data_IF_324517308456
#
_entry.id   IF_324517308456
#
_cell.length_a   1.000
_cell.length_b   1.000
_cell.length_c   1.000
_cell.angle_alpha   90.00
_cell.angle_beta   90.00
_cell.angle_gamma   90.00
#
_symmetry.space_group_name_H-M   'P 1'
#
loop_
_entity.id
_entity.type
_entity.pdbx_description
1 polymer ?
#
# COMPACT_ATOMS: atom_id res chain seq x y z
N UNK A 1 -6.66 6.02 -29.72
CA UNK A 1 -5.52 5.94 -30.35
C UNK A 1 -4.36 6.25 -29.88
N UNK A 2 -3.72 6.18 -28.76
CA UNK A 2 -2.73 6.39 -27.96
C UNK A 2 -1.45 6.52 -28.72
N UNK A 3 -1.13 7.34 -28.96
CA UNK A 3 0.70 7.02 -29.81
C UNK A 3 1.36 6.62 -29.14
N UNK A 4 2.20 5.72 -29.36
CA UNK A 4 3.37 5.02 -28.86
C UNK A 4 4.49 5.74 -28.44
N UNK A 5 4.83 5.96 -27.39
CA UNK A 5 5.75 6.73 -26.44
C UNK A 5 7.05 6.55 -27.33
N UNK A 6 7.61 7.56 -27.30
CA UNK A 6 9.13 8.03 -28.28
C UNK A 6 10.08 7.23 -27.14
N UNK A 7 11.16 7.16 -28.04
CA UNK A 7 12.38 5.83 -27.08
C UNK A 7 12.98 7.04 -25.83
N UNK A 8 13.20 8.26 -26.09
CA UNK A 8 13.52 9.32 -24.73
C UNK A 8 12.83 8.85 -23.60
N UNK A 9 11.36 9.00 -24.12
CA UNK A 9 10.12 9.35 -23.04
C UNK A 9 10.50 7.55 -22.49
N UNK A 10 10.36 6.40 -22.82
CA UNK A 10 10.49 5.33 -22.59
C UNK A 10 11.61 5.32 -21.60
N UNK A 11 13.12 5.71 -21.67
CA UNK A 11 14.12 5.88 -21.16
C UNK A 11 13.77 6.38 -19.95
N UNK A 12 13.11 7.53 -20.41
CA UNK A 12 13.15 8.44 -18.93
C UNK A 12 11.99 7.92 -17.95
N UNK A 13 11.11 7.28 -18.16
CA UNK A 13 10.56 6.36 -17.23
C UNK A 13 10.52 5.18 -16.66
N UNK A 14 11.67 4.73 -17.29
CA UNK A 14 12.30 3.77 -16.88
C UNK A 14 13.53 3.81 -15.65
N UNK A 15 14.04 5.17 -15.59
CA UNK A 15 14.69 5.83 -14.41
C UNK A 15 13.74 6.08 -13.71
N UNK A 16 12.88 6.82 -13.91
CA UNK A 16 11.43 7.22 -12.66
C UNK A 16 11.36 5.92 -12.02
N UNK A 17 10.82 4.96 -12.69
CA UNK A 17 10.94 3.73 -12.07
C UNK A 17 11.92 3.80 -11.13
N UNK A 18 12.97 3.37 -11.46
CA UNK A 18 14.24 2.82 -10.56
C UNK A 18 14.29 3.87 -9.24
N UNK A 19 14.36 5.03 -9.83
CA UNK A 19 14.32 6.19 -8.24
C UNK A 19 13.24 5.81 -7.48
N UNK A 20 11.76 5.87 -7.91
CA UNK A 20 10.63 5.35 -7.04
C UNK A 20 11.21 4.24 -6.47
N UNK A 21 11.45 2.87 -7.42
CA UNK A 21 11.76 1.95 -5.95
C UNK A 21 12.76 1.74 -5.32
N UNK A 22 13.78 2.63 -5.28
CA UNK A 22 14.83 2.77 -4.39
C UNK A 22 14.02 3.72 -3.14
N UNK A 23 13.29 4.90 -3.79
CA UNK A 23 12.70 5.37 -2.65
C UNK A 23 11.82 4.30 -1.59
N UNK A 24 11.05 3.85 -2.44
CA UNK A 24 10.62 2.28 -1.77
C UNK A 24 11.05 1.80 -0.72
N UNK A 25 11.68 1.37 -0.88
CA UNK A 25 12.88 -0.04 -0.22
C UNK A 25 13.61 1.32 0.74
N UNK A 26 13.88 2.50 0.47
CA UNK A 26 14.54 3.46 1.88
C UNK A 26 13.18 4.03 2.37
N UNK A 27 11.79 3.83 2.43
CA UNK A 27 10.97 4.49 3.07
C UNK A 27 10.41 3.27 3.85
N UNK A 28 10.41 2.22 3.40
CA UNK A 28 10.27 1.33 4.14
C UNK A 28 10.92 0.55 5.24
N UNK A 29 12.59 0.31 5.23
CA UNK A 29 13.53 0.34 5.68
C UNK A 29 13.50 0.83 6.81
N UNK A 30 13.62 2.51 6.67
CA UNK A 30 14.05 3.86 7.53
C UNK A 30 12.65 5.02 8.25
N UNK A 31 11.97 4.75 7.29
CA UNK A 31 10.93 5.93 7.15
C UNK A 31 11.62 7.33 6.17
N UNK A 32 10.28 8.24 6.02
CA UNK A 32 10.73 9.43 5.65
C UNK A 32 11.18 10.23 6.23
N UNK A 33 11.24 10.42 7.37
CA UNK A 33 12.59 10.95 8.16
C UNK A 33 13.96 11.29 8.27
N UNK A 34 14.25 9.53 8.39
CA UNK A 34 15.63 9.32 8.04
C UNK A 34 16.46 8.83 6.59
N UNK A 35 15.69 8.59 5.37
CA UNK A 35 15.51 8.40 4.23
C UNK A 35 16.37 10.07 3.59
N UNK A 36 17.27 9.83 3.34
CA UNK A 36 18.47 10.75 2.84
C UNK A 36 18.09 11.14 1.36
N UNK A 37 18.27 12.52 0.45
CA UNK A 37 18.18 12.53 -1.28
C UNK A 37 19.49 11.51 -1.49
N UNK A 38 20.60 11.57 -0.78
CA UNK A 38 21.82 11.40 -1.11
C UNK A 38 21.98 9.56 -1.13
N UNK A 39 21.04 8.74 -0.33
CA UNK A 39 20.89 7.55 -0.61
C UNK A 39 20.60 7.07 -1.26
N UNK A 40 18.89 7.82 -1.92
CA UNK A 40 18.11 7.35 -2.84
C UNK A 40 19.04 7.28 -4.41
N UNK A 41 19.67 8.16 -4.09
CA UNK A 41 20.96 8.37 -5.25
C UNK A 41 21.45 7.19 -5.43
N UNK A 42 22.14 6.72 -4.46
CA UNK A 42 23.06 5.92 -4.73
C UNK A 42 22.54 4.51 -4.81
N UNK A 43 21.38 4.31 -4.20
CA UNK A 43 20.45 3.09 -4.45
C UNK A 43 19.87 2.69 -5.71
N UNK A 44 19.57 4.15 -6.18
CA UNK A 44 18.91 4.27 -8.12
C UNK A 44 19.80 4.09 -8.89
N UNK A 45 21.14 4.26 -8.04
CA UNK A 45 22.65 3.93 -9.17
C UNK A 45 22.73 5.16 -10.12
N UNK A 46 22.72 6.55 -9.73
CA UNK A 46 22.74 7.68 -10.34
C UNK A 46 23.28 9.00 -9.57
N UNK A 47 23.51 9.86 -10.25
CA UNK A 47 24.18 11.22 -9.57
C UNK A 47 22.78 12.16 -8.85
N UNK A 48 23.40 12.64 -7.64
CA UNK A 48 22.35 13.63 -7.26
C UNK A 48 21.56 14.31 -8.26
N UNK A 49 22.89 15.01 -8.64
CA UNK A 49 22.06 16.21 -10.13
C UNK A 49 20.73 15.65 -10.90
N UNK A 50 20.97 14.29 -11.32
CA UNK A 50 20.30 13.95 -12.24
C UNK A 50 18.91 13.70 -11.47
N UNK A 51 18.82 13.24 -9.93
CA UNK A 51 17.82 12.82 -9.95
C UNK A 51 17.13 14.20 -9.99
N UNK A 52 17.57 15.18 -8.99
CA UNK A 52 17.10 16.46 -8.97
C UNK A 52 16.20 16.88 -10.74
N UNK A 53 16.39 16.32 -11.49
CA UNK A 53 15.77 16.39 -13.11
C UNK A 53 14.73 16.41 -13.32
N UNK A 54 14.29 15.38 -12.42
CA UNK A 54 13.05 14.62 -12.45
C UNK A 54 12.07 14.31 -11.12
N UNK A 55 12.82 14.72 -10.29
CA UNK A 55 12.47 15.34 -8.63
C UNK A 55 12.52 16.27 -7.87
N UNK A 56 11.95 17.12 -7.56
CA UNK A 56 12.33 18.58 -7.66
C UNK A 56 12.40 18.86 -5.66
N UNK A 57 11.98 18.10 -5.04
CA UNK A 57 11.92 18.07 -3.66
C UNK A 57 12.11 16.48 -2.85
N UNK A 58 12.34 16.38 -1.93
CA UNK A 58 12.22 15.05 -0.92
C UNK A 58 11.32 14.84 -1.00
N UNK A 59 9.81 15.33 -0.68
CA UNK A 59 8.59 15.39 -0.30
C UNK A 59 8.37 14.85 -1.71
N UNK A 60 8.10 15.50 -2.72
CA UNK A 60 7.44 14.75 -4.20
C UNK A 60 8.55 13.28 -4.92
N UNK A 61 10.04 13.13 -4.34
CA UNK A 61 9.99 11.88 -4.29
C UNK A 61 9.18 10.50 -3.60
N UNK A 62 9.46 11.03 -2.09
CA UNK A 62 8.64 10.26 -1.16
C UNK A 62 6.64 9.94 -1.58
N UNK A 63 6.41 11.18 -2.41
CA UNK A 63 5.13 11.56 -2.59
C UNK A 63 4.91 10.08 -4.10
N UNK A 64 5.76 10.54 -4.71
CA UNK A 64 5.77 9.55 -5.90
C UNK A 64 5.92 8.02 -5.57
N UNK A 65 6.57 7.41 -4.57
CA UNK A 65 6.67 6.24 -3.96
C UNK A 65 5.24 6.35 -3.72
N UNK A 66 4.50 6.95 -2.55
CA UNK A 66 3.39 6.47 -2.22
C UNK A 66 2.29 6.47 -3.35
N UNK A 67 2.25 7.26 -3.88
CA UNK A 67 1.00 6.72 -5.62
C UNK A 67 1.78 5.62 -5.78
N UNK A 68 2.76 4.96 -6.29
CA UNK A 68 3.36 3.53 -6.36
C UNK A 68 2.42 2.81 -5.77
N UNK A 69 2.82 3.02 -4.38
CA UNK A 69 2.24 1.86 -3.69
C UNK A 69 0.91 1.77 -3.38
N UNK A 70 0.29 3.17 -3.84
CA UNK A 70 -1.38 2.75 -4.12
C UNK A 70 -1.81 2.34 -5.23
N UNK A 71 -0.72 2.39 -6.34
CA UNK A 71 -1.32 1.55 -7.73
C UNK A 71 -1.11 0.44 -7.82
N UNK A 72 -0.37 -0.45 -6.88
CA UNK A 72 -0.23 -1.74 -6.49
C UNK A 72 -1.21 -2.48 -6.02
N UNK A 73 -1.60 -1.36 -5.31
CA UNK A 73 -2.87 -1.78 -4.35
C UNK A 73 -4.08 -2.32 -4.81
N UNK A 74 -3.93 -0.67 -6.22
CA UNK A 74 -5.40 -1.19 -6.70
C UNK A 74 -5.28 -1.85 -7.90
N UNK A 75 -4.32 -2.31 -8.32
CA UNK A 75 -4.22 -3.50 -9.49
C UNK A 75 -4.08 -5.09 -8.64
N UNK A 76 -3.73 -4.93 -7.71
CA UNK A 76 -4.31 -6.40 -6.78
C UNK A 76 -5.57 -6.09 -6.37
N UNK A 77 -6.56 -5.16 -5.65
CA UNK A 77 -8.12 -5.36 -5.74
C UNK A 77 -8.05 -5.75 -6.88
N UNK A 78 -8.30 -4.62 -8.14
CA UNK A 78 -8.93 -5.20 -9.32
C UNK A 78 -8.81 -6.69 -9.73
N UNK A 79 -7.57 -7.37 -9.65
CA UNK A 79 -7.04 -8.26 -10.19
C UNK A 79 -7.79 -9.35 -9.19
N UNK A 80 -8.42 -9.65 -7.46
CA UNK A 80 -9.66 -10.12 -6.95
C UNK A 80 -10.90 -9.42 -7.68
N UNK A 81 -11.65 -8.72 -8.12
CA UNK A 81 -12.68 -8.09 -8.75
C UNK A 81 -12.42 -8.83 -9.68
N UNK A 82 -11.56 -9.06 -10.57
CA UNK A 82 -11.69 -10.22 -11.79
C UNK A 82 -11.85 -11.61 -11.80
N UNK A 83 -11.24 -11.96 -11.09
CA UNK A 83 -11.13 -13.32 -10.74
C UNK A 83 -12.52 -14.12 -10.12
N UNK A 84 -13.13 -13.08 -9.55
CA UNK A 84 -14.85 -13.48 -8.57
C UNK A 84 -15.69 -13.82 -9.23
N UNK A 85 -15.92 -13.26 -10.62
CA UNK A 85 -17.34 -13.86 -11.08
C UNK A 85 -18.30 -13.50 -10.83
N UNK A 86 -20.08 -13.95 -10.71
CA UNK A 86 -20.99 -14.01 -10.50
C UNK A 86 -20.97 -14.37 -9.03
N UNK A 87 -20.22 -15.33 -8.79
CA UNK A 87 -20.12 -15.66 -7.03
C UNK A 87 -19.32 -15.08 -6.48
N UNK A 88 -18.35 -14.17 -6.28
CA UNK A 88 -17.76 -12.93 -5.81
C UNK A 88 -19.10 -11.25 -5.22
N UNK A 89 -19.98 -11.65 -5.71
CA UNK A 89 -20.90 -11.08 -5.31
C UNK A 89 -21.53 -11.12 -3.43
N UNK A 90 -21.39 -12.07 -3.26
CA UNK A 90 -21.67 -12.66 -1.64
C UNK A 90 -20.88 -12.50 -0.71
N UNK A 91 -21.56 -12.19 0.39
CA UNK A 91 -20.64 -11.61 1.30
C UNK A 91 -19.59 -12.32 2.09
N UNK A 92 -19.17 -13.60 1.71
CA UNK A 92 -18.31 -14.57 2.22
C UNK A 92 -16.79 -13.81 1.16
N UNK A 93 -17.28 -13.91 -0.02
CA UNK A 93 -16.35 -13.69 -1.35
C UNK A 93 -15.79 -12.73 -0.66
N UNK A 94 -16.70 -11.37 -0.49
CA UNK A 94 -16.03 -10.36 -0.01
C UNK A 94 -15.16 -10.13 1.27
N UNK A 95 -15.54 -11.05 2.49
CA UNK A 95 -14.41 -11.14 3.65
C UNK A 95 -13.61 -11.72 2.89
N UNK A 96 -13.53 -12.57 1.94
CA UNK A 96 -12.11 -13.72 1.43
C UNK A 96 -11.11 -12.67 0.84
N UNK A 97 -11.62 -11.54 -0.23
CA UNK A 97 -11.13 -10.61 -0.99
C UNK A 97 -10.47 -9.33 0.07
N UNK A 98 -11.36 -8.91 1.37
CA UNK A 98 -10.46 -8.52 2.05
C UNK A 98 -9.19 -9.14 3.36
N UNK A 99 -9.62 -10.41 3.60
CA UNK A 99 -8.46 -11.52 4.52
C UNK A 99 -7.02 -11.12 3.17
N UNK A 100 -7.77 -10.88 1.68
CA UNK A 100 -6.43 -11.57 0.90
C UNK A 100 -5.87 -9.60 0.60
N UNK A 101 -6.25 -8.75 1.05
CA UNK A 101 -5.83 -7.51 0.86
C UNK A 101 -4.89 -7.04 1.82
N UNK A 102 -5.29 -7.64 3.43
CA UNK A 102 -4.43 -7.51 4.01
C UNK A 102 -3.51 -8.73 4.53
N UNK A 103 -3.57 -9.83 3.82
CA UNK A 103 -2.50 -10.43 4.23
C UNK A 103 -1.31 -10.10 3.01
N UNK A 104 -1.68 -9.74 1.27
CA UNK A 104 -0.80 -9.06 0.45
C UNK A 104 -0.15 -7.99 1.04
N UNK A 105 -0.76 -6.60 2.04
CA UNK A 105 -0.49 -5.73 2.77
C UNK A 105 0.57 -5.97 3.58
N UNK A 106 0.72 -6.69 4.78
CA UNK A 106 1.78 -7.54 4.93
C UNK A 106 2.98 -8.41 4.95
N UNK A 107 2.22 -9.18 3.58
CA UNK A 107 3.51 -9.79 2.54
C UNK A 107 4.32 -8.64 2.30
N UNK A 108 4.06 -7.32 1.59
CA UNK A 108 4.62 -6.30 1.03
C UNK A 108 5.27 -5.56 2.08
N UNK A 109 4.90 -5.49 2.72
CA UNK A 109 5.66 -4.97 4.38
C UNK A 109 7.17 -5.79 4.97
N UNK A 110 6.64 -6.97 4.60
CA UNK A 110 7.46 -8.19 4.95
C UNK A 110 8.94 -8.30 4.05
N UNK A 111 8.57 -7.94 2.53
CA UNK A 111 9.08 -7.82 1.92
C UNK A 111 10.40 -6.61 1.58
N UNK A 112 9.96 -5.45 2.59
CA UNK A 112 10.62 -4.36 2.47
C UNK A 112 10.13 -3.46 1.30
N UNK A 113 9.02 -3.99 0.93
CA UNK A 113 8.20 -2.91 -0.93
C UNK A 113 7.46 -2.62 -0.07
N UNK A 114 6.69 -2.53 1.54
CA UNK A 114 5.54 -1.43 1.25
C UNK A 114 5.99 -0.08 2.15
N UNK A 115 6.16 0.89 1.79
CA UNK A 115 6.49 1.84 2.33
C UNK A 115 5.50 2.66 3.97
N UNK A 116 6.34 2.68 4.70
CA UNK A 116 5.72 3.17 5.80
C UNK A 116 5.13 4.57 5.78
N UNK A 117 4.05 4.42 6.51
CA UNK A 117 3.23 5.99 7.00
C UNK A 117 3.61 7.13 7.42
N UNK A 118 4.23 8.32 6.79
CA UNK A 118 4.74 9.15 7.36
C UNK A 118 4.18 9.90 8.59
N UNK A 119 4.90 10.46 9.66
CA UNK A 119 4.39 10.82 10.77
C UNK A 119 3.39 12.12 10.32
N UNK A 120 2.36 11.77 11.30
CA UNK A 120 1.28 13.34 10.87
C UNK A 120 2.13 14.41 10.41
N UNK A 121 2.81 15.26 11.93
CA UNK A 121 3.37 16.17 11.36
C UNK A 121 4.75 16.49 10.36
N UNK A 122 4.77 15.25 9.95
CA UNK A 122 5.69 15.37 8.70
C UNK A 122 5.47 16.49 7.52
N UNK A 123 6.47 16.60 6.92
CA UNK A 123 6.37 17.42 5.62
C UNK A 123 5.87 16.89 4.44
N UNK A 124 5.54 15.21 4.35
CA UNK A 124 5.54 14.62 3.49
C UNK A 124 4.06 14.31 3.56
N UNK A 125 3.84 14.21 4.97
CA UNK A 125 2.25 14.44 5.26
C UNK A 125 1.33 15.63 4.80
N UNK A 126 1.45 16.94 4.97
CA UNK A 126 1.14 18.13 4.54
C UNK A 126 1.22 17.52 2.59
N UNK A 127 2.21 17.41 2.32
CA UNK A 127 2.73 17.44 0.64
C UNK A 127 1.64 16.45 0.49
N UNK A 128 1.62 14.76 0.68
CA UNK A 128 0.48 14.09 0.19
C UNK A 128 -1.13 14.85 0.37
N UNK A 129 -1.49 15.39 1.00
CA UNK A 129 -2.76 15.91 1.31
C UNK A 129 -3.41 16.94 -0.12
N UNK A 130 -2.12 17.59 -0.47
CA UNK A 130 -2.15 18.18 -1.72
C UNK A 130 -1.84 17.63 -2.92
N UNK A 131 -1.66 16.30 -3.23
CA UNK A 131 -1.38 15.79 -4.47
C UNK A 131 -2.31 14.94 -4.42
N UNK A 132 -3.16 15.58 -5.44
CA UNK A 132 -4.22 14.99 -6.07
C UNK A 132 -3.93 13.48 -6.90
N UNK A 133 -2.85 13.06 -7.16
CA UNK A 133 -2.44 11.65 -7.73
C UNK A 133 -2.41 11.23 -6.86
N UNK A 134 -2.18 11.51 -5.11
CA UNK A 134 -2.22 10.02 -4.17
C UNK A 134 -3.33 10.41 -3.56
N UNK A 135 -4.30 11.75 -3.70
CA UNK A 135 -6.14 11.21 -2.81
C UNK A 135 -6.78 10.42 -3.66
N UNK A 136 -6.70 10.60 -4.98
CA UNK A 136 -7.60 10.01 -5.67
C UNK A 136 -7.43 8.38 -5.83
N UNK A 137 -6.19 7.83 -5.82
CA UNK A 137 -5.93 6.64 -5.78
C UNK A 137 -6.42 6.20 -4.15
N UNK A 138 -6.31 6.66 -3.01
CA UNK A 138 -6.90 6.78 -1.92
C UNK A 138 -8.49 6.61 -1.70
N UNK A 139 -8.86 7.37 -2.34
CA UNK A 139 -10.24 7.80 -2.62
C UNK A 139 -10.55 6.50 -3.59
N UNK A 140 -10.45 5.90 -4.13
CA UNK A 140 -10.69 4.81 -4.94
C UNK A 140 -10.27 3.38 -4.20
N UNK A 141 -9.53 3.36 -4.12
CA UNK A 141 -8.68 2.51 -3.28
C UNK A 141 -9.91 1.97 -2.12
N UNK A 142 -10.01 2.98 -1.29
CA UNK A 142 -11.18 3.15 -0.22
C UNK A 142 -12.65 2.96 -0.51
N UNK A 143 -13.33 3.42 -1.83
CA UNK A 143 -14.28 2.89 -2.27
C UNK A 143 -14.63 1.45 -2.79
N UNK A 144 -13.44 0.89 -3.22
CA UNK A 144 -13.55 -0.29 -3.35
C UNK A 144 -13.69 -1.41 -1.97
N UNK A 145 -13.02 -1.52 -1.60
CA UNK A 145 -12.31 -1.89 -0.05
C UNK A 145 -14.05 -1.32 0.88
N UNK A 146 -14.48 -0.17 0.79
CA UNK A 146 -15.64 0.23 1.33
C UNK A 146 -16.95 -0.59 0.85
N UNK A 147 -16.60 -1.24 -0.57
CA UNK A 147 -17.80 -1.69 -1.07
C UNK A 147 -18.18 -3.01 -0.76
N UNK A 148 -16.74 -3.83 -0.16
CA UNK A 148 -16.40 -5.27 0.02
C UNK A 148 -17.08 -5.26 1.44
N UNK A 149 -16.50 -4.26 2.36
CA UNK A 149 -17.02 -4.17 3.77
C UNK A 149 -18.38 -4.19 3.72
N UNK A 150 -19.36 -3.51 3.20
CA UNK A 150 -20.95 -3.11 3.28
C UNK A 150 -21.60 -4.57 2.76
N UNK A 151 -21.00 -5.23 1.46
CA UNK A 151 -21.57 -6.35 1.21
C UNK A 151 -21.18 -7.67 2.23
N UNK A 152 -19.82 -7.41 3.08
CA UNK A 152 -19.90 -8.66 4.36
C UNK A 152 -20.51 -8.03 5.22
N UNK A 153 -20.48 -7.01 5.44
CA UNK A 153 -21.85 -6.85 7.02
C UNK A 153 -23.08 -7.33 6.65
N UNK A 154 -24.14 -6.59 5.00
CA UNK A 154 -25.08 -6.88 5.13
C UNK A 154 -25.41 -8.51 4.93
N UNK A 155 -24.14 -9.23 4.60
CA UNK A 155 -24.36 -10.87 4.25
C UNK A 155 -23.96 -11.36 5.24
N UNK A 156 -23.65 -10.97 6.96
CA UNK A 156 -23.74 -10.96 8.13
C UNK A 156 -22.47 -12.37 8.07
N UNK A 157 -21.08 -11.60 7.57
CA UNK A 157 -19.97 -12.20 7.54
C UNK A 157 -19.06 -11.48 8.24
N UNK A 158 -19.25 -10.11 8.66
CA UNK A 158 -18.91 -9.29 9.11
C UNK A 158 -19.67 -8.25 10.21
N UNK A 159 -19.42 -8.14 11.82
CA UNK A 159 -19.98 -7.27 12.27
C UNK A 159 -20.89 -5.77 11.54
N UNK A 160 -22.06 -5.57 11.96
CA UNK A 160 -22.82 -5.14 11.30
C UNK A 160 -23.16 -3.92 12.06
N UNK A 161 -22.97 -3.89 13.45
CA UNK A 161 -22.82 -3.13 14.67
C UNK A 161 -21.27 -2.28 15.00
N UNK A 162 -20.10 -1.74 13.85
CA UNK A 162 -18.85 -1.81 13.57
C UNK A 162 -19.24 -0.24 12.31
N UNK A 163 -18.73 0.98 12.11
CA UNK A 163 -18.84 1.90 11.51
C UNK A 163 -17.74 0.77 10.56
N UNK A 164 -18.19 1.06 9.04
CA UNK A 164 -17.37 0.60 7.89
C UNK A 164 -16.47 1.20 8.10
N UNK A 165 -15.73 2.65 8.21
CA UNK A 165 -14.46 3.39 8.22
C UNK A 165 -13.83 2.47 9.39
N UNK A 166 -14.53 2.27 10.58
CA UNK A 166 -13.34 1.83 11.27
C UNK A 166 -12.93 0.34 11.15
N UNK A 167 -13.65 -0.77 10.25
CA UNK A 167 -13.06 -1.56 9.46
C UNK A 167 -12.46 -1.23 8.74
N UNK A 168 -12.76 -0.47 7.77
CA UNK A 168 -11.26 -0.32 6.35
C UNK A 168 -10.00 0.74 7.01
N UNK A 169 -10.50 1.12 8.45
CA UNK A 169 -9.15 1.90 8.66
C UNK A 169 -8.38 0.96 9.51
N UNK A 170 -8.86 -0.48 9.94
CA UNK A 170 -8.32 -1.23 10.87
C UNK A 170 -7.46 -2.21 9.47
N UNK A 171 -8.28 -2.13 8.94
CA UNK A 171 -7.30 -2.96 7.36
C UNK A 171 -6.34 -2.13 6.54
N UNK A 172 -6.43 -1.05 6.34
CA UNK A 172 -5.13 -0.04 6.49
C UNK A 172 -4.04 -0.09 7.96
N UNK A 173 -4.21 -0.04 8.60
CA UNK A 173 -3.32 -0.09 9.54
C UNK A 173 -2.41 -1.47 9.30
N UNK A 174 -3.19 -2.70 8.76
CA UNK A 174 -2.55 -3.59 8.71
C UNK A 174 -0.96 -3.62 7.44
N UNK A 175 -1.14 -2.38 6.24
CA UNK A 175 -0.15 -2.07 6.19
C UNK A 175 0.96 -1.57 6.29
N UNK A 176 0.90 -1.05 7.40
CA UNK A 176 2.15 -0.26 8.37
C UNK A 176 2.37 -1.29 9.78
N UNK A 177 1.56 -2.48 9.98
CA UNK A 177 1.15 -3.22 11.25
C UNK A 177 2.54 -3.11 11.91
N UNK A 178 3.65 -2.54 12.91
CA UNK A 178 4.63 -2.65 14.09
C UNK A 178 4.89 -4.40 14.48
N UNK A 179 3.86 -4.54 14.32
CA UNK A 179 3.88 -6.75 15.12
C UNK A 179 4.33 -7.43 13.94
N UNK A 180 4.34 -7.39 12.47
CA UNK A 180 4.78 -7.75 11.38
C UNK A 180 6.99 -7.65 11.84
N UNK A 181 6.38 -6.27 11.54
CA UNK A 181 8.20 -6.06 12.19
C UNK A 181 9.29 -6.47 13.07
N UNK A 182 8.39 -6.45 14.03
CA UNK A 182 8.33 -6.98 15.42
C UNK A 182 9.12 -8.34 15.29
N UNK A 183 7.72 -9.53 14.65
CA UNK A 183 7.59 -10.71 14.84
C UNK A 183 8.90 -11.26 13.80
N UNK A 184 8.84 -10.53 13.14
CA UNK A 184 9.76 -11.14 11.77
C UNK A 184 11.32 -10.31 12.13
N UNK A 185 11.54 -9.58 13.29
CA UNK A 185 13.22 -9.26 13.41
C UNK A 185 13.03 -10.24 14.29
N UNK A 186 12.59 -10.69 15.41
CA UNK A 186 12.78 -11.75 16.58
C UNK A 186 12.88 -13.26 15.29
N UNK A 187 13.17 -13.45 14.38
CA UNK A 187 14.01 -14.68 13.27
C UNK A 187 13.03 -15.98 14.02
N UNK A 188 11.99 -16.42 14.83
CA UNK A 188 11.66 -17.39 15.52
C UNK A 188 10.67 -18.13 14.44
N UNK A 189 9.87 -17.12 13.49
CA UNK A 189 8.78 -17.39 13.05
C UNK A 189 8.77 -16.93 10.93
N UNK A 190 8.14 -18.32 10.42
CA UNK A 190 7.86 -17.47 9.05
C UNK A 190 7.13 -16.99 8.81
N UNK A 191 7.28 -16.33 7.22
CA UNK A 191 6.45 -15.35 7.23
C UNK A 191 5.04 -15.45 6.76
N UNK A 192 4.66 -16.57 6.27
CA UNK A 192 3.24 -17.00 5.89
C UNK A 192 2.76 -17.03 7.59
N UNK A 193 3.28 -17.79 8.78
CA UNK A 193 3.04 -18.05 9.67
C UNK A 193 2.45 -16.55 10.80
N UNK A 194 3.43 -15.64 10.36
CA UNK A 194 3.42 -14.01 10.73
C UNK A 194 1.90 -13.78 10.36
N UNK A 195 1.69 -13.76 8.71
CA UNK A 195 0.38 -12.89 7.87
C UNK A 195 -0.48 -13.87 8.43
N UNK A 196 -0.97 -15.23 8.55
CA UNK A 196 -1.62 -16.11 9.12
C UNK A 196 -2.41 -15.56 10.63
N UNK A 197 -1.20 -15.30 11.34
CA UNK A 197 -1.94 -15.33 12.86
C UNK A 197 -2.74 -13.91 12.34
N UNK A 198 -1.96 -12.56 12.41
CA UNK A 198 -2.50 -11.57 12.32
C UNK A 198 -3.59 -11.05 11.14
N UNK A 199 -3.58 -11.92 10.31
CA UNK A 199 -5.08 -12.18 9.41
C UNK A 199 -5.83 -12.68 10.52
N UNK A 200 -6.25 -14.02 10.74
CA UNK A 200 -7.16 -14.62 11.73
C UNK A 200 -7.45 -13.76 12.72
N UNK A 201 -6.43 -13.34 13.73
CA UNK A 201 -6.58 -12.18 15.30
C UNK A 201 -7.47 -10.99 14.26
N UNK A 202 -6.98 -10.32 13.55
CA UNK A 202 -7.90 -9.22 12.86
C UNK A 202 -9.19 -9.79 12.70
N UNK A 203 -9.55 -11.00 11.72
CA UNK A 203 -10.69 -11.00 11.15
C UNK A 203 -11.43 -11.34 12.50
N UNK A 204 -11.03 -12.33 13.04
CA UNK A 204 -12.07 -13.05 14.11
C UNK A 204 -12.24 -12.27 15.07
N UNK A 205 -12.01 -11.12 15.62
CA UNK A 205 -12.37 -9.45 16.22
C UNK A 205 -13.55 -9.02 14.86
N UNK A 206 -13.95 -9.59 14.07
CA UNK A 206 -14.68 -8.66 12.90
C UNK A 206 -15.59 -9.50 12.65
N UNK A 207 -15.57 -10.55 13.06
CA UNK A 207 -16.62 -12.00 12.56
C UNK A 207 -17.78 -11.64 14.03
N UNK A 208 -19.18 -11.83 13.39
CA UNK A 208 -20.22 -11.57 14.53
C UNK A 208 -20.55 -12.60 15.51
N UNK A 209 -20.83 -12.10 16.38
CA UNK A 209 -21.14 -12.53 18.07
C UNK A 209 -22.01 -13.57 17.71
#
# INVERSE_FOLDING_TARGET
>A
MSARPSYREQIQRVREDAIVEAVNRLLAVKGYDLMTVDEVAAEAGMAKASLYKHFTSKEELAGAAMVRALDRALEFVNGLEGSLGPAGRSGDAAVQCLKSVAAWAMQRQLEGSMPSLPSQNSSLSESLKSNDGYVDRLVDLSNKLGTWISRAQTGGHLRADLPAELVLYTLFARACDPVVGMLKASGQYEDSRIVDWITSTTFDGLSPR
#
